data_IF_923197152931
#
_entry.id   IF_923197152931
#
_cell.length_a   1.000
_cell.length_b   1.000
_cell.length_c   1.000
_cell.angle_alpha   90.00
_cell.angle_beta   90.00
_cell.angle_gamma   90.00
#
_symmetry.space_group_name_H-M   'P 1'
#
loop_
_entity.id
_entity.type
_entity.pdbx_description
1 polymer ?
#
# COMPACT_ATOMS: atom_id res chain seq x y z
N UNK A 1 19.26 -22.95 16.22
CA UNK A 1 18.46 -21.72 16.42
C UNK A 1 16.92 -21.64 16.79
N UNK A 2 16.34 -20.63 17.59
CA UNK A 2 15.38 -20.40 18.24
C UNK A 2 14.32 -19.91 17.47
N UNK A 3 13.91 -20.99 16.98
CA UNK A 3 12.25 -21.09 15.93
C UNK A 3 11.32 -20.02 17.19
N UNK A 4 11.22 -18.55 17.52
CA UNK A 4 9.98 -18.08 18.13
C UNK A 4 8.75 -18.74 17.31
N UNK A 5 8.06 -19.34 17.69
CA UNK A 5 6.80 -19.60 16.98
C UNK A 5 5.33 -18.52 17.08
N UNK A 6 5.14 -18.35 16.36
CA UNK A 6 4.06 -16.93 16.51
C UNK A 6 2.81 -17.01 17.34
N UNK A 7 2.73 -18.34 17.66
CA UNK A 7 1.29 -18.46 18.69
C UNK A 7 0.87 -18.39 19.66
N UNK A 8 2.59 -18.29 20.69
CA UNK A 8 2.61 -17.43 22.05
C UNK A 8 2.43 -16.19 22.80
N UNK A 9 2.00 -15.68 22.01
CA UNK A 9 2.27 -13.68 21.93
C UNK A 9 0.71 -13.26 22.55
N UNK A 10 0.39 -12.40 23.52
CA UNK A 10 -0.87 -12.20 23.99
C UNK A 10 -0.08 -10.20 23.65
N UNK A 11 -0.84 -9.35 23.28
CA UNK A 11 -1.14 -7.85 23.13
C UNK A 11 -0.58 -7.24 23.64
N UNK A 12 0.72 -6.17 22.95
CA UNK A 12 0.10 -4.92 21.89
C UNK A 12 1.50 -5.01 21.22
N UNK A 13 1.33 -5.51 19.64
CA UNK A 13 2.68 -5.65 18.87
C UNK A 13 1.87 -5.14 17.48
N UNK A 14 3.16 -3.71 17.47
CA UNK A 14 3.05 -3.33 16.21
C UNK A 14 3.93 -3.40 15.35
N UNK A 15 3.36 -4.36 14.18
CA UNK A 15 4.25 -4.88 13.23
C UNK A 15 4.56 -3.89 12.29
N UNK A 16 5.98 -3.28 12.21
CA UNK A 16 5.82 -2.39 10.93
C UNK A 16 6.37 -3.30 9.96
N UNK A 17 5.97 -3.22 8.79
CA UNK A 17 6.16 -3.68 7.58
C UNK A 17 6.55 -2.52 6.74
N UNK A 18 7.98 -2.34 5.79
CA UNK A 18 8.49 -1.25 5.38
C UNK A 18 9.07 -2.28 4.05
N UNK A 19 8.68 -1.34 2.45
CA UNK A 19 9.44 -1.92 1.50
C UNK A 19 10.27 -0.78 1.09
N UNK A 20 11.71 -1.34 1.02
CA UNK A 20 12.79 -0.72 1.00
C UNK A 20 12.96 -0.04 -0.66
N UNK A 21 11.70 0.25 -0.78
CA UNK A 21 12.25 0.80 -2.67
C UNK A 21 11.24 2.18 -2.64
N UNK A 22 11.90 3.36 -3.53
CA UNK A 22 10.97 4.63 -3.16
C UNK A 22 9.58 4.55 -4.58
N UNK A 23 9.79 3.85 -5.44
CA UNK A 23 8.52 3.55 -6.25
C UNK A 23 7.90 2.54 -6.01
N UNK A 24 7.62 1.94 -4.86
CA UNK A 24 6.94 1.15 -4.40
C UNK A 24 5.75 1.90 -2.94
N UNK A 25 4.87 0.88 -2.43
CA UNK A 25 4.29 1.56 -1.52
C UNK A 25 3.83 0.15 -0.76
N UNK A 26 3.21 0.48 0.48
CA UNK A 26 2.21 -0.34 0.94
C UNK A 26 0.87 -0.06 1.50
N UNK A 27 -0.09 -0.54 0.98
CA UNK A 27 -1.70 -0.10 1.68
C UNK A 27 -2.39 -1.67 2.53
N UNK A 28 -3.19 -0.66 2.95
CA UNK A 28 -4.63 -1.92 3.66
C UNK A 28 -5.57 -1.29 3.07
N UNK A 29 -6.18 -2.53 2.14
CA UNK A 29 -7.25 -2.20 1.55
C UNK A 29 -8.36 -3.48 1.69
N UNK A 30 -9.57 -3.12 0.62
CA UNK A 30 -9.98 -4.56 0.56
C UNK A 30 -9.73 -5.57 -0.05
N UNK A 31 -9.49 -6.81 -0.08
CA UNK A 31 -8.98 -7.64 -0.88
C UNK A 31 -10.21 -8.97 -0.80
N UNK A 32 -11.21 -8.45 -1.40
CA UNK A 32 -12.48 -9.77 -1.75
C UNK A 32 -12.70 -9.18 -3.15
N UNK A 33 -13.24 -8.21 -3.08
CA UNK A 33 -13.66 -7.88 -4.93
C UNK A 33 -12.11 -7.31 -5.44
N UNK A 34 -12.28 -8.45 -6.89
CA UNK A 34 -11.00 -7.82 -7.75
C UNK A 34 -10.74 -6.35 -8.52
N UNK A 35 -12.53 -6.28 -8.33
CA UNK A 35 -11.99 -4.95 -9.31
C UNK A 35 -11.64 -3.82 -8.61
N UNK A 36 -11.44 -3.46 -7.49
CA UNK A 36 -10.99 -2.30 -6.22
C UNK A 36 -9.46 -2.42 -6.40
N UNK A 37 -8.49 -3.15 -6.99
CA UNK A 37 -7.43 -2.97 -7.41
C UNK A 37 -7.31 -2.20 -8.94
N UNK A 38 -8.11 -2.58 -9.81
CA UNK A 38 -7.81 -1.43 -11.46
C UNK A 38 -8.49 -1.00 -11.05
N UNK A 39 -9.30 -0.29 -10.11
CA UNK A 39 -9.97 0.99 -9.72
C UNK A 39 -9.27 1.68 -9.33
N UNK A 40 -8.38 1.32 -8.23
CA UNK A 40 -7.48 1.77 -7.36
C UNK A 40 -6.20 2.83 -8.41
N UNK A 41 -5.93 1.65 -9.25
CA UNK A 41 -4.70 2.21 -10.33
C UNK A 41 -5.50 2.89 -11.39
N UNK A 42 -6.69 2.73 -11.66
CA UNK A 42 -7.33 3.54 -12.68
C UNK A 42 -7.26 4.74 -11.75
N UNK A 43 -7.43 5.33 -10.66
CA UNK A 43 -7.40 6.28 -9.93
C UNK A 43 -6.26 7.01 -9.84
N UNK A 44 -5.14 6.27 -9.43
CA UNK A 44 -3.98 6.77 -9.00
C UNK A 44 -3.56 7.12 -10.35
N UNK A 45 -3.28 6.56 -11.62
CA UNK A 45 -3.31 6.77 -13.38
C UNK A 45 -3.80 8.52 -13.38
N UNK A 46 -4.96 8.81 -12.59
CA UNK A 46 -5.77 9.65 -13.44
C UNK A 46 -5.20 11.26 -12.54
N UNK A 47 -4.67 10.71 -11.01
CA UNK A 47 -4.68 11.85 -10.16
C UNK A 47 -3.26 11.84 -10.41
N UNK A 48 -1.61 10.81 -11.01
CA UNK A 48 -0.40 11.11 -10.79
C UNK A 48 0.00 10.50 -12.45
N UNK A 49 -0.67 11.05 -13.67
CA UNK A 49 -0.50 10.61 -15.02
C UNK A 49 0.84 10.76 -15.54
N UNK A 50 0.69 9.19 -15.85
CA UNK A 50 2.31 9.22 -16.66
C UNK A 50 2.48 10.11 -18.26
N UNK A 51 1.63 10.52 -18.65
CA UNK A 51 1.18 11.02 -19.77
C UNK A 51 0.33 12.69 -19.66
N UNK A 52 1.03 13.63 -20.87
CA UNK A 52 -0.20 14.76 -20.50
C UNK A 52 -0.92 14.83 -22.21
N UNK A 53 -2.30 14.95 -21.96
CA UNK A 53 -3.15 15.18 -22.50
C UNK A 53 -3.01 17.04 -23.12
N UNK A 54 -2.70 17.36 -24.15
CA UNK A 54 -2.91 18.74 -24.43
C UNK A 54 -3.77 18.86 -25.68
N UNK A 55 -4.75 20.06 -25.49
CA UNK A 55 -5.37 20.44 -26.18
C UNK A 55 -5.11 21.72 -26.29
N UNK A 56 -4.30 21.53 -27.79
CA UNK A 56 -3.79 22.76 -28.68
C UNK A 56 -5.01 23.79 -29.33
N UNK A 57 -5.75 25.11 -29.04
CA UNK A 57 -6.68 25.80 -29.68
C UNK A 57 -5.75 26.50 -30.49
N UNK A 58 -5.44 25.87 -31.71
CA UNK A 58 -5.10 26.35 -33.07
C UNK A 58 -5.67 27.56 -33.79
N UNK A 59 -5.71 28.97 -33.60
CA UNK A 59 -6.77 29.89 -34.13
C UNK A 59 -6.90 29.48 -35.28
N UNK A 60 -8.58 29.15 -35.92
CA UNK A 60 -9.14 28.59 -37.32
C UNK A 60 -9.28 27.19 -37.50
N UNK A 61 -8.59 26.65 -36.81
CA UNK A 61 -9.06 24.47 -37.23
C UNK A 61 -9.16 24.16 -36.17
N UNK A 62 -10.29 22.77 -36.68
CA UNK A 62 -10.11 21.76 -35.44
C UNK A 62 -9.87 21.47 -34.06
N UNK A 63 -10.52 21.03 -33.19
CA UNK A 63 -9.65 20.82 -31.61
C UNK A 63 -9.61 19.42 -32.41
N UNK A 64 -7.79 19.72 -32.07
CA UNK A 64 -7.04 18.44 -32.42
C UNK A 64 -6.59 17.86 -31.05
N UNK A 65 -6.55 16.58 -30.33
CA UNK A 65 -5.96 15.99 -29.24
C UNK A 65 -4.97 15.35 -29.63
N UNK A 66 -4.27 16.08 -29.08
CA UNK A 66 -2.35 15.69 -29.24
C UNK A 66 -2.27 14.42 -27.76
N UNK A 67 -1.66 13.69 -28.29
CA UNK A 67 -0.86 12.93 -26.80
C UNK A 67 0.27 13.41 -26.42
N UNK A 68 0.35 13.92 -25.70
CA UNK A 68 2.28 14.36 -25.47
C UNK A 68 2.96 12.90 -24.53
N UNK A 69 3.69 12.25 -24.49
CA UNK A 69 4.11 10.77 -24.19
C UNK A 69 5.32 11.60 -23.26
N UNK A 70 4.70 11.26 -21.90
CA UNK A 70 5.38 11.82 -20.88
C UNK A 70 4.62 12.92 -20.22
N UNK A 71 4.16 13.05 -18.74
CA UNK A 71 4.16 14.65 -17.92
C UNK A 71 5.80 14.89 -17.94
N UNK A 72 5.81 16.09 -18.09
CA UNK A 72 6.67 16.92 -18.38
C UNK A 72 7.84 17.18 -16.39
N UNK A 73 7.87 15.81 -16.20
CA UNK A 73 8.47 15.82 -14.78
C UNK A 73 9.93 16.18 -15.35
N UNK A 74 11.16 16.34 -14.28
CA UNK A 74 12.47 16.97 -14.62
C UNK A 74 13.35 14.88 -14.53
N UNK A 75 12.55 14.21 -13.45
CA UNK A 75 12.73 13.39 -13.44
C UNK A 75 12.39 12.12 -13.99
N UNK A 76 13.65 11.75 -15.11
CA UNK A 76 12.56 10.62 -16.16
C UNK A 76 13.50 9.66 -16.38
N UNK A 77 14.74 10.06 -15.97
CA UNK A 77 15.42 9.03 -16.52
C UNK A 77 15.65 7.41 -16.80
N UNK A 78 14.91 7.08 -15.60
CA UNK A 78 14.42 5.50 -15.92
C UNK A 78 12.67 5.10 -16.72
N UNK A 79 12.45 5.91 -17.38
CA UNK A 79 11.28 5.81 -17.88
C UNK A 79 10.29 6.81 -17.62
N UNK A 80 8.85 6.41 -18.61
CA UNK A 80 7.56 7.92 -18.32
C UNK A 80 7.26 7.30 -17.29
N UNK A 81 7.65 6.37 -16.69
CA UNK A 81 6.89 5.93 -15.51
C UNK A 81 7.29 6.24 -13.78
N UNK A 82 9.15 6.85 -14.15
CA UNK A 82 9.52 6.79 -13.08
C UNK A 82 9.13 7.69 -11.82
N UNK A 83 9.03 9.17 -12.60
CA UNK A 83 8.56 10.23 -11.59
C UNK A 83 7.09 9.89 -10.94
N UNK A 84 5.79 9.69 -11.99
CA UNK A 84 5.09 9.00 -11.45
C UNK A 84 4.73 7.94 -10.78
N UNK A 85 5.95 7.22 -10.72
CA UNK A 85 5.77 6.07 -9.31
C UNK A 85 6.50 6.62 -8.02
N UNK A 86 7.14 7.74 -7.94
CA UNK A 86 7.96 8.18 -6.90
C UNK A 86 6.65 9.01 -6.05
N UNK A 87 5.89 9.77 -7.02
CA UNK A 87 4.66 10.65 -6.55
C UNK A 87 3.80 9.77 -6.12
N UNK A 88 3.19 8.83 -6.53
CA UNK A 88 1.89 7.68 -6.29
C UNK A 88 2.82 7.02 -4.58
N UNK A 89 4.18 6.56 -4.53
CA UNK A 89 4.70 5.90 -3.28
C UNK A 89 4.18 7.28 -2.30
N UNK A 90 5.23 8.14 -2.63
CA UNK A 90 4.47 9.36 -1.26
C UNK A 90 3.48 9.59 -1.11
N UNK A 91 2.31 9.18 -1.87
CA UNK A 91 0.97 9.56 -1.51
C UNK A 91 0.65 8.35 -0.71
N UNK A 92 0.76 7.13 -0.90
CA UNK A 92 0.61 6.06 -0.21
C UNK A 92 1.34 5.80 1.56
N UNK A 93 2.75 6.00 0.90
CA UNK A 93 3.32 5.62 2.48
C UNK A 93 4.18 4.11 2.05
N UNK A 94 5.67 4.03 2.43
CA UNK A 94 6.34 2.86 2.52
C UNK A 94 6.42 1.95 3.72
N UNK A 95 5.23 2.47 4.31
CA UNK A 95 5.51 1.35 5.71
C UNK A 95 3.93 1.59 5.83
N UNK A 96 3.37 -0.02 7.15
CA UNK A 96 2.46 0.26 8.14
C UNK A 96 2.55 -0.79 8.74
N UNK A 97 1.77 -0.41 9.91
CA UNK A 97 2.34 -0.86 11.56
C UNK A 97 0.79 -1.39 11.31
N UNK A 98 0.95 -2.95 11.59
CA UNK A 98 -0.10 -3.64 11.72
C UNK A 98 -0.35 -4.39 13.08
N UNK A 99 -1.32 -4.72 14.15
CA UNK A 99 -1.69 -4.72 15.17
C UNK A 99 -1.30 -6.49 15.32
N UNK A 100 -0.72 -7.17 16.09
CA UNK A 100 -0.42 -8.87 16.23
C UNK A 100 -1.36 -9.48 17.66
N UNK A 101 -2.72 -9.84 17.21
CA UNK A 101 -3.26 -10.57 18.36
C UNK A 101 -2.91 -12.17 18.32
N UNK A 102 -3.02 -13.03 19.25
CA UNK A 102 -3.08 -14.52 19.37
C UNK A 102 -2.75 -15.16 18.53
N UNK A 103 -0.91 -14.59 17.96
CA UNK A 103 -0.31 -15.14 16.59
C UNK A 103 -0.83 -15.06 15.39
N UNK A 104 -1.76 -14.38 14.87
CA UNK A 104 -2.38 -13.33 14.00
C UNK A 104 -2.39 -11.94 13.71
N UNK A 105 -2.27 -11.73 12.77
CA UNK A 105 -2.10 -10.37 12.01
C UNK A 105 -3.73 -9.76 12.46
N UNK A 106 -4.17 -8.68 12.96
CA UNK A 106 -5.20 -8.67 13.23
C UNK A 106 -5.85 -6.79 12.48
N UNK A 107 -6.45 -8.15 11.38
CA UNK A 107 -7.06 -7.06 10.34
C UNK A 107 -8.28 -6.84 10.10
N UNK A 108 -9.48 -6.12 9.64
CA UNK A 108 -10.37 -6.32 9.39
C UNK A 108 -10.82 -7.29 8.51
N UNK A 109 -12.07 -7.82 8.07
CA UNK A 109 -13.14 -8.59 7.70
C UNK A 109 -12.17 -8.63 6.19
N UNK A 110 -12.17 -7.67 5.53
CA UNK A 110 -12.38 -7.78 4.13
C UNK A 110 -10.65 -6.96 4.18
N UNK A 111 -9.93 -5.94 4.56
CA UNK A 111 -8.80 -6.02 5.14
C UNK A 111 -7.39 -6.89 4.48
N UNK A 112 -6.79 -6.62 3.33
CA UNK A 112 -5.82 -7.12 3.14
C UNK A 112 -4.00 -6.11 2.83
N UNK A 113 -3.24 -6.45 3.35
CA UNK A 113 -1.82 -5.90 2.89
C UNK A 113 -1.45 -6.20 1.44
N UNK A 114 -1.52 -4.99 0.82
CA UNK A 114 -1.10 -4.43 -0.95
C UNK A 114 0.21 -4.20 -0.57
N UNK A 115 1.15 -4.91 -1.78
CA UNK A 115 2.37 -4.29 -1.99
C UNK A 115 1.89 -3.65 -3.46
N UNK A 116 1.89 -2.19 -3.53
CA UNK A 116 1.74 -1.59 -4.82
C UNK A 116 2.65 -1.18 -5.53
N UNK A 117 3.30 -2.06 -6.68
CA UNK A 117 4.06 -1.97 -7.45
C UNK A 117 3.53 -0.42 -8.25
N UNK A 118 4.42 0.62 -8.40
CA UNK A 118 3.85 1.75 -9.44
C UNK A 118 4.38 1.96 -10.85
N UNK A 119 5.91 0.95 -10.97
CA UNK A 119 6.30 0.88 -11.87
C UNK A 119 6.09 -0.43 -13.10
N UNK A 120 5.88 0.20 -14.35
CA UNK A 120 5.46 -0.77 -15.16
C UNK A 120 6.59 -1.74 -15.52
N UNK A 121 7.31 -2.12 -15.21
CA UNK A 121 8.63 -2.99 -15.48
C UNK A 121 9.60 -3.08 -14.11
N UNK A 122 8.66 -3.78 -13.11
CA UNK A 122 9.79 -3.91 -11.71
C UNK A 122 10.67 -4.97 -11.52
N UNK A 123 11.72 -4.52 -10.89
CA UNK A 123 12.42 -5.36 -10.81
C UNK A 123 11.76 -5.80 -9.10
N UNK A 124 12.77 -6.64 -8.77
CA UNK A 124 12.41 -7.62 -6.66
C UNK A 124 12.18 -6.75 -6.17
N UNK A 125 11.34 -6.50 -5.83
CA UNK A 125 10.90 -5.70 -4.42
C UNK A 125 11.55 -6.34 -2.76
N UNK A 126 12.17 -5.47 -1.97
CA UNK A 126 12.39 -5.98 -0.55
C UNK A 126 11.67 -5.43 0.04
N UNK A 127 11.38 -5.88 0.97
CA UNK A 127 10.55 -6.08 2.33
C UNK A 127 10.84 -6.12 3.87
N UNK A 128 10.71 -5.33 5.07
CA UNK A 128 11.40 -5.43 5.52
C UNK A 128 10.42 -5.79 6.35
N UNK A 129 10.24 -6.69 7.90
CA UNK A 129 9.03 -7.03 8.89
C UNK A 129 10.13 -7.14 10.24
N UNK A 130 9.82 -5.87 11.13
CA UNK A 130 9.93 -5.80 12.34
C UNK A 130 8.80 -6.10 13.38
N UNK A 131 8.87 -6.81 14.51
CA UNK A 131 8.00 -7.46 15.09
C UNK A 131 8.15 -6.95 16.58
N UNK A 132 8.00 -6.02 17.36
CA UNK A 132 8.12 -5.67 18.96
C UNK A 132 6.68 -6.38 19.53
N UNK A 133 7.18 -6.75 20.71
CA UNK A 133 6.31 -7.17 21.60
C UNK A 133 6.95 -8.55 23.09
N UNK A 134 5.91 -8.58 23.89
CA UNK A 134 6.06 -9.54 24.32
C UNK A 134 5.20 -10.56 24.45
N UNK A 135 6.04 -12.09 24.53
CA UNK A 135 5.91 -13.41 25.03
C UNK A 135 4.57 -13.67 25.82
N UNK A 136 4.06 -14.57 25.74
CA UNK A 136 2.87 -14.56 26.67
C UNK A 136 3.40 -15.47 27.99
N UNK A 137 3.10 -15.22 29.06
CA UNK A 137 2.96 -15.90 30.22
C UNK A 137 2.16 -17.47 30.13
N UNK A 138 2.75 -19.08 29.75
CA UNK A 138 1.46 -19.78 29.61
C UNK A 138 0.88 -19.92 31.09
N UNK A 139 1.20 -18.93 32.17
CA UNK A 139 0.44 -19.74 33.65
C UNK A 139 -0.79 -18.66 33.36
N UNK A 140 -1.09 -17.34 32.68
CA UNK A 140 -2.12 -16.77 32.49
C UNK A 140 -3.82 -17.01 32.19
N UNK A 141 -4.55 -17.38 32.60
CA UNK A 141 -5.93 -17.96 32.14
C UNK A 141 -6.64 -16.75 31.27
N UNK A 142 -7.48 -17.65 30.21
CA UNK A 142 -7.99 -16.68 28.98
C UNK A 142 -8.64 -15.81 29.82
N UNK A 143 -8.99 -14.66 30.27
CA UNK A 143 -9.83 -13.39 30.02
C UNK A 143 -10.66 -13.60 29.06
N UNK A 144 -11.78 -13.91 29.12
CA UNK A 144 -13.23 -13.73 28.19
C UNK A 144 -13.14 -12.03 27.20
N UNK A 145 -12.72 -11.77 26.30
CA UNK A 145 -12.53 -10.81 25.65
C UNK A 145 -14.03 -9.89 26.49
N UNK A 146 -13.78 -9.23 27.09
CA UNK A 146 -14.95 -7.65 26.98
C UNK A 146 -15.92 -7.93 25.81
N UNK A 147 -16.84 -7.73 25.63
CA UNK A 147 -17.89 -7.77 24.42
C UNK A 147 -17.08 -6.45 24.04
N UNK A 148 -16.63 -6.28 22.86
CA UNK A 148 -16.67 -4.92 21.81
C UNK A 148 -18.42 -4.33 22.19
N UNK A 149 -17.77 -2.65 22.40
CA UNK A 149 -19.56 -2.21 22.86
C UNK A 149 -20.05 -2.30 21.42
N UNK A 150 -20.82 -2.68 21.45
CA UNK A 150 -22.14 -2.37 20.45
C UNK A 150 -22.27 -0.91 20.24
N UNK A 151 -21.59 0.08 19.55
CA UNK A 151 -22.18 1.63 18.75
C UNK A 151 -22.82 1.33 18.16
N UNK A 152 -24.30 0.97 18.29
CA UNK A 152 -25.25 1.18 17.46
C UNK A 152 -25.48 3.29 17.37
N UNK A 153 -25.49 3.64 16.16
CA UNK A 153 -25.70 5.06 15.43
C UNK A 153 -25.70 4.78 14.12
#
# INVERSE_FOLDING_TARGET
>A
MNFIILHDIRILLSHLIAVLHTSASLALNENWDPYVRDDMEMMLNKIVPENLLVYTCLPHYQVNLYMVTGMPYRHSCEGPDDMPAHVKACFIGSSLTVPIAEGKLHLGTWQGIWLCEHRNDAGPRKVVVTINGCLRDRSTPVSPMSPMASTSS
#
